data_IF_385953653095
#
_entry.id   IF_385953653095
#
_cell.length_a   1.000
_cell.length_b   1.000
_cell.length_c   1.000
_cell.angle_alpha   90.00
_cell.angle_beta   90.00
_cell.angle_gamma   90.00
#
_symmetry.space_group_name_H-M   'P 1'
#
loop_
_entity.id
_entity.type
_entity.pdbx_description
1 polymer ?
#
# COMPACT_ATOMS: atom_id res chain seq x y z
N UNK A 1 0.56 5.61 5.95
CA UNK A 1 2.08 5.75 5.66
C UNK A 1 3.11 6.08 6.95
N UNK A 2 4.42 5.32 6.75
CA UNK A 2 5.27 5.89 7.93
C UNK A 2 6.70 7.07 7.10
N UNK A 3 6.33 7.91 6.85
CA UNK A 3 7.86 8.97 6.51
C UNK A 3 8.54 8.78 7.20
N UNK A 4 8.27 9.14 8.99
CA UNK A 4 9.87 9.42 9.46
C UNK A 4 10.48 8.12 9.59
N UNK A 5 9.97 6.91 9.31
CA UNK A 5 10.84 5.34 9.78
C UNK A 5 11.21 5.16 8.43
N UNK A 6 10.49 5.67 7.20
CA UNK A 6 11.08 5.54 5.75
C UNK A 6 12.32 6.13 5.44
N UNK A 7 12.63 7.82 6.36
CA UNK A 7 13.36 8.67 5.79
C UNK A 7 14.39 7.99 7.05
N UNK A 8 14.32 7.87 7.88
CA UNK A 8 14.84 6.95 9.28
C UNK A 8 16.14 5.86 8.90
N UNK A 9 15.10 4.85 8.21
CA UNK A 9 15.57 3.10 7.50
C UNK A 9 16.55 3.77 6.25
N UNK A 10 16.35 4.72 5.48
CA UNK A 10 17.05 5.46 3.94
C UNK A 10 18.44 6.48 4.31
N UNK A 11 18.57 6.69 5.34
CA UNK A 11 19.56 7.50 6.25
C UNK A 11 20.32 6.61 7.17
N UNK A 12 19.68 5.35 7.39
CA UNK A 12 20.75 4.40 7.97
C UNK A 12 21.03 3.08 6.92
N UNK A 13 21.10 3.15 5.44
CA UNK A 13 20.70 2.37 4.59
C UNK A 13 20.44 0.80 4.87
N UNK A 14 18.92 0.82 5.33
CA UNK A 14 18.04 0.02 5.38
C UNK A 14 17.40 -0.11 4.52
N UNK A 15 16.92 -1.52 3.81
CA UNK A 15 15.77 -1.75 3.52
C UNK A 15 14.32 -1.80 3.56
N UNK A 16 13.73 -1.41 3.12
CA UNK A 16 12.31 -1.32 3.45
C UNK A 16 11.15 -2.54 2.57
N UNK A 17 10.81 -3.14 3.24
CA UNK A 17 9.72 -4.02 2.24
C UNK A 17 8.33 -3.66 3.04
N UNK A 18 7.38 -3.13 2.34
CA UNK A 18 5.90 -3.42 2.35
C UNK A 18 5.40 -4.32 2.25
N UNK A 19 4.43 -4.99 2.95
CA UNK A 19 3.63 -5.92 3.02
C UNK A 19 2.02 -5.09 2.99
N UNK A 20 0.99 -6.06 2.18
CA UNK A 20 -0.47 -5.21 2.26
C UNK A 20 -0.49 -3.98 1.33
N UNK A 21 0.17 -4.12 0.28
CA UNK A 21 0.34 -2.62 -0.66
C UNK A 21 -0.75 -2.15 -1.05
N UNK A 22 -1.81 -2.72 -1.22
CA UNK A 22 -3.10 -2.45 -1.58
C UNK A 22 -3.76 -1.87 -0.55
N UNK A 23 -3.76 -1.61 1.10
CA UNK A 23 -4.08 -0.86 1.60
C UNK A 23 -5.77 -1.58 2.56
N UNK A 24 -6.67 -1.18 2.29
CA UNK A 24 -7.87 -2.06 3.38
C UNK A 24 -8.20 -3.06 2.94
N UNK A 25 -8.04 -3.72 1.22
CA UNK A 25 -7.94 -4.70 0.38
C UNK A 25 -7.44 -5.99 0.89
N UNK A 26 -6.10 -5.68 1.27
CA UNK A 26 -5.22 -6.81 2.00
C UNK A 26 -6.04 -7.48 3.13
N UNK A 27 -6.97 -7.20 4.04
CA UNK A 27 -7.53 -7.20 5.47
C UNK A 27 -9.14 -7.81 5.34
N UNK A 28 -10.03 -7.24 4.38
CA UNK A 28 -11.32 -7.60 4.20
C UNK A 28 -11.58 -9.13 4.00
N UNK A 29 -10.52 -9.96 3.36
CA UNK A 29 -10.97 -11.51 3.53
C UNK A 29 -10.39 -11.93 4.60
N UNK A 30 -10.03 -11.17 5.59
CA UNK A 30 -9.91 -11.90 6.91
C UNK A 30 -10.86 -11.78 7.87
N UNK A 31 -10.69 -13.07 8.95
CA UNK A 31 -11.92 -13.17 10.15
C UNK A 31 -12.22 -11.18 10.23
N UNK A 32 -12.87 -11.25 11.27
CA UNK A 32 -13.69 -10.16 12.05
C UNK A 32 -12.62 -9.10 12.77
N UNK A 33 -11.38 -10.03 13.31
CA UNK A 33 -11.02 -9.35 14.47
C UNK A 33 -9.77 -8.19 13.48
N UNK A 34 -9.62 -8.95 12.58
CA UNK A 34 -8.45 -8.03 11.79
C UNK A 34 -9.19 -6.87 10.82
N UNK A 35 -10.34 -7.73 9.86
CA UNK A 35 -11.29 -6.94 9.01
C UNK A 35 -12.35 -5.55 9.04
N UNK A 36 -12.55 -5.58 10.63
CA UNK A 36 -13.48 -4.68 11.07
C UNK A 36 -13.14 -3.11 10.82
N UNK A 37 -11.89 -3.04 11.12
CA UNK A 37 -11.21 -1.53 10.84
C UNK A 37 -11.25 -0.81 9.37
N UNK A 38 -11.72 -2.25 8.13
CA UNK A 38 -11.22 -2.14 6.76
C UNK A 38 -12.89 -1.64 5.76
N UNK A 39 -13.88 -2.02 6.61
CA UNK A 39 -15.02 -2.64 6.11
C UNK A 39 -15.74 -0.54 5.39
N UNK A 40 -15.44 0.00 6.50
CA UNK A 40 -15.90 1.60 5.78
C UNK A 40 -14.41 2.77 5.22
N UNK A 41 -13.68 1.71 5.05
CA UNK A 41 -12.81 2.35 3.81
C UNK A 41 -12.42 2.15 2.26
N UNK A 42 -12.74 3.13 1.91
CA UNK A 42 -12.60 3.22 0.52
C UNK A 42 -11.89 2.31 0.18
N UNK A 43 -11.41 1.48 -0.89
CA UNK A 43 -10.07 1.44 -1.85
C UNK A 43 -9.27 2.18 -2.39
N UNK A 44 -8.00 1.72 -2.08
CA UNK A 44 -7.21 2.60 -3.16
C UNK A 44 -7.43 2.75 -4.25
N UNK A 45 -7.90 1.59 -4.64
CA UNK A 45 -7.59 1.65 -6.21
C UNK A 45 -9.10 2.19 -7.00
N UNK A 46 -9.85 2.12 -6.00
CA UNK A 46 -11.42 3.03 -6.64
C UNK A 46 -11.37 4.61 -6.68
N UNK A 47 -10.08 5.12 -6.24
CA UNK A 47 -9.71 6.95 -5.82
C UNK A 47 -9.39 7.24 -6.98
N UNK A 48 -10.22 7.93 -7.53
CA UNK A 48 -9.90 9.05 -8.55
C UNK A 48 -8.39 9.61 -9.12
N UNK A 49 -7.97 9.60 -8.13
CA UNK A 49 -6.14 10.00 -8.36
C UNK A 49 -5.36 8.95 -8.82
N UNK A 50 -5.91 7.42 -8.66
CA UNK A 50 -5.31 6.18 -8.34
C UNK A 50 -5.77 5.79 -10.21
N UNK A 51 -7.56 5.88 -10.10
CA UNK A 51 -7.33 5.42 -11.26
C UNK A 51 -7.13 6.37 -12.97
N UNK A 52 -7.21 7.96 -12.09
CA UNK A 52 -6.48 8.60 -13.52
C UNK A 52 -5.07 8.34 -14.03
N UNK A 53 -4.32 7.84 -13.02
CA UNK A 53 -2.73 7.58 -13.32
C UNK A 53 -3.12 6.08 -13.79
N UNK A 54 -3.94 5.42 -13.82
CA UNK A 54 -3.52 4.18 -14.09
C UNK A 54 -4.31 4.02 -15.53
N UNK A 55 -5.52 4.89 -16.00
CA UNK A 55 -5.67 5.32 -17.30
C UNK A 55 -4.87 6.26 -18.32
N UNK A 56 -3.91 6.99 -17.85
CA UNK A 56 -2.69 7.78 -18.39
C UNK A 56 -1.84 6.69 -19.01
N UNK A 57 -1.23 5.60 -18.00
CA UNK A 57 -0.56 4.74 -18.67
C UNK A 57 -0.59 3.77 -18.88
N UNK A 58 -2.15 3.14 -18.98
CA UNK A 58 -2.72 1.99 -19.61
C UNK A 58 -2.43 0.70 -18.85
N UNK A 59 -2.22 1.36 -17.51
CA UNK A 59 -1.93 0.11 -16.47
C UNK A 59 -2.76 0.09 -15.42
N UNK A 60 -3.22 -1.19 -14.45
CA UNK A 60 -3.86 -1.03 -13.63
C UNK A 60 -3.47 -0.05 -12.71
N UNK A 61 -4.39 0.15 -11.29
CA UNK A 61 -4.86 0.97 -10.34
C UNK A 61 -3.28 0.21 -9.34
N UNK A 62 -3.61 -1.39 -9.38
CA UNK A 62 -3.05 -2.15 -8.45
C UNK A 62 -1.02 -1.98 -9.18
N UNK A 63 -0.58 -1.93 -10.17
CA UNK A 63 0.28 -1.64 -10.64
C UNK A 63 0.97 0.12 -10.54
N UNK A 64 -0.15 0.90 -10.40
CA UNK A 64 -0.54 2.31 -9.79
C UNK A 64 0.56 2.34 -8.36
N UNK A 65 -0.23 1.54 -7.47
CA UNK A 65 0.22 1.72 -6.21
C UNK A 65 1.03 1.08 -6.05
N UNK A 66 1.85 -0.20 -6.38
CA UNK A 66 2.61 -0.98 -6.50
C UNK A 66 4.23 -0.04 -6.77
N UNK A 67 3.46 0.34 -8.33
CA UNK A 67 4.68 1.56 -8.40
C UNK A 67 5.08 3.26 -8.02
N UNK A 68 4.11 3.32 -7.22
CA UNK A 68 4.20 4.67 -5.97
C UNK A 68 5.27 4.24 -4.85
N UNK A 69 4.91 3.20 -4.21
CA UNK A 69 5.78 2.44 -3.13
C UNK A 69 7.24 2.39 -4.01
N UNK A 70 7.48 1.58 -5.17
CA UNK A 70 8.76 1.26 -5.50
C UNK A 70 9.16 3.06 -5.74
N UNK A 71 8.81 3.94 -6.56
CA UNK A 71 9.32 4.93 -6.64
C UNK A 71 10.19 6.07 -5.05
N UNK A 72 8.96 5.34 -4.12
CA UNK A 72 9.79 6.09 -2.73
C UNK A 72 10.88 4.92 -2.24
N UNK A 73 11.28 4.19 -3.23
CA UNK A 73 12.46 3.43 -2.59
C UNK A 73 11.92 2.14 -1.80
N UNK A 74 10.48 1.84 -1.71
CA UNK A 74 10.33 0.77 -0.89
C UNK A 74 10.21 -0.68 -1.91
N UNK A 75 10.79 -1.82 -1.46
CA UNK A 75 10.02 -2.74 -2.40
C UNK A 75 8.80 -3.67 -1.51
N UNK A 76 8.24 -4.07 -2.69
CA UNK A 76 6.73 -4.55 -2.45
C UNK A 76 6.47 -6.15 -2.88
N UNK A 77 5.55 -6.96 -1.89
CA UNK A 77 5.83 -8.34 -2.00
C UNK A 77 3.94 -8.63 -2.02
N UNK A 78 3.66 -8.03 -3.37
CA UNK A 78 1.85 -8.39 -3.84
C UNK A 78 1.85 -10.00 -3.51
N UNK A 79 0.95 -10.30 -2.88
CA UNK A 79 0.29 -11.49 -2.94
C UNK A 79 -1.01 -11.68 -4.11
N UNK A 80 -1.08 -12.53 -5.13
CA UNK A 80 -2.17 -12.82 -5.75
C UNK A 80 -1.83 -14.67 -6.20
N UNK A 81 -3.25 -15.02 -6.11
CA UNK A 81 -3.59 -16.77 -6.91
C UNK A 81 -4.23 -16.61 -8.09
N UNK A 82 -3.77 -15.29 -8.87
CA UNK A 82 -4.59 -15.18 -10.33
C UNK A 82 -3.27 -14.97 -11.31
N UNK A 83 -2.76 -15.86 -12.01
CA UNK A 83 -1.77 -15.66 -13.15
C UNK A 83 -1.65 -14.65 -13.29
N UNK A 84 -2.43 -13.90 -14.51
CA UNK A 84 -2.29 -12.52 -14.71
C UNK A 84 -2.01 -11.48 -14.21
N UNK A 85 -2.56 -11.50 -13.14
CA UNK A 85 -2.55 -10.56 -11.77
C UNK A 85 -0.99 -10.76 -11.15
N UNK A 86 -0.36 -11.97 -11.37
CA UNK A 86 1.09 -12.35 -10.69
C UNK A 86 2.11 -11.31 -11.85
N UNK A 87 1.49 -11.62 -12.87
CA UNK A 87 2.41 -11.48 -14.46
C UNK A 87 2.07 -9.62 -14.33
N UNK A 88 1.48 -8.86 -13.96
CA UNK A 88 1.18 -7.63 -13.88
C UNK A 88 1.44 -7.37 -12.86
N UNK A 89 1.65 -7.49 -12.08
CA UNK A 89 2.60 -7.26 -10.30
C UNK A 89 3.95 -7.36 -11.00
N UNK A 90 4.12 -8.07 -11.73
CA UNK A 90 6.14 -7.77 -12.07
C UNK A 90 5.79 -6.75 -13.36
N UNK A 91 5.43 -6.27 -13.86
CA UNK A 91 5.16 -5.08 -14.84
C UNK A 91 5.22 -3.68 -14.56
N UNK A 92 5.91 -3.45 -13.05
CA UNK A 92 5.82 -2.28 -12.82
C UNK A 92 7.03 -1.37 -12.68
N UNK A 93 7.86 -1.77 -13.55
CA UNK A 93 9.15 -0.80 -13.84
C UNK A 93 9.66 -0.49 -14.69
N UNK A 94 8.68 -0.15 -16.34
CA UNK A 94 8.61 -0.17 -17.31
C UNK A 94 8.07 1.41 -17.51
N UNK A 95 7.28 1.86 -16.44
CA UNK A 95 6.71 3.26 -16.71
C UNK A 95 7.10 4.16 -15.27
N UNK A 96 6.70 5.35 -15.28
CA UNK A 96 7.22 6.31 -13.84
C UNK A 96 5.76 7.11 -14.08
N UNK A 97 5.60 7.17 -12.27
CA UNK A 97 4.62 8.19 -11.68
C UNK A 97 5.19 9.39 -12.12
N UNK A 98 4.50 10.19 -12.27
CA UNK A 98 5.09 11.81 -12.21
C UNK A 98 4.67 12.18 -10.66
N UNK A 99 5.85 13.78 -10.43
CA UNK A 99 5.79 13.79 -9.04
C UNK A 99 4.26 14.13 -8.42
N UNK A 100 3.84 15.05 -9.03
CA UNK A 100 2.42 15.26 -8.75
C UNK A 100 1.56 14.00 -8.47
N UNK A 101 1.48 12.90 -9.16
CA UNK A 101 0.76 11.66 -8.80
C UNK A 101 1.39 10.64 -7.47
N UNK A 102 2.73 11.07 -7.37
CA UNK A 102 2.89 10.74 -6.53
C UNK A 102 3.12 11.16 -5.34
N UNK A 103 2.62 12.23 -4.34
CA UNK A 103 2.11 13.69 -4.08
C UNK A 103 0.87 13.06 -3.64
N UNK A 104 0.06 13.35 -4.79
CA UNK A 104 -1.45 12.92 -4.74
C UNK A 104 -2.04 11.94 -4.07
N UNK A 105 -0.95 10.43 -4.43
CA UNK A 105 -1.32 9.51 -3.96
C UNK A 105 -0.80 9.25 -2.34
N UNK A 106 0.13 9.69 -1.89
CA UNK A 106 0.55 10.28 -0.13
C UNK A 106 -0.35 10.92 0.15
N UNK A 107 -1.37 11.92 -0.26
CA UNK A 107 -2.09 12.43 0.05
C UNK A 107 -3.19 11.52 0.76
N UNK A 108 -3.55 10.82 0.26
CA UNK A 108 -4.76 9.91 0.45
C UNK A 108 -4.19 9.26 1.89
N UNK A 109 -2.71 9.17 2.09
CA UNK A 109 -2.88 8.76 4.19
C UNK A 109 -3.92 9.05 5.20
N UNK A 110 -4.41 8.83 5.69
CA UNK A 110 -5.36 8.54 6.87
C UNK A 110 -4.94 8.29 8.22
N UNK A 111 -3.14 7.96 8.12
CA UNK A 111 -2.76 7.36 9.49
C UNK A 111 -3.95 5.95 10.07
N UNK A 112 -4.03 5.37 9.26
CA UNK A 112 -5.02 4.13 9.53
C UNK A 112 -4.16 3.10 9.67
N UNK A 113 -4.25 2.11 10.99
CA UNK A 113 -3.53 1.04 11.26
C UNK A 113 -4.04 -0.21 11.23
N UNK A 114 -3.94 -0.94 10.13
CA UNK A 114 -4.97 -1.94 9.57
C UNK A 114 -4.53 -3.41 10.16
N UNK A 115 -2.60 -3.43 10.46
CA UNK A 115 -2.14 -4.38 11.04
C UNK A 115 -1.90 -3.95 12.66
N UNK A 116 -2.81 -3.77 13.24
CA UNK A 116 -2.04 -3.17 15.11
C UNK A 116 -2.53 -4.55 15.95
N UNK A 117 -1.73 -4.93 16.29
CA UNK A 117 -1.18 -6.35 17.07
C UNK A 117 -1.92 -6.14 18.92
N UNK A 118 -2.16 -3.84 18.84
CA UNK A 118 -3.10 -3.59 20.16
C UNK A 118 -4.14 -4.51 20.00
N UNK A 119 -4.79 -4.66 19.07
CA UNK A 119 -6.73 -4.97 18.98
C UNK A 119 -6.57 -6.20 18.89
N UNK A 120 -5.47 -7.18 18.81
CA UNK A 120 -5.96 -8.59 18.57
C UNK A 120 -5.27 -9.39 19.09
N UNK A 121 -4.15 -8.72 20.21
CA UNK A 121 -3.93 -9.92 21.13
C UNK A 121 -4.59 -10.15 22.51
N UNK A 122 -4.57 -10.97 23.20
CA UNK A 122 -5.01 -10.92 24.77
C UNK A 122 -4.66 -9.99 25.50
N UNK A 123 -3.59 -9.47 25.43
CA UNK A 123 -2.71 -8.06 26.07
C UNK A 123 -1.93 -7.05 24.98
N UNK A 124 -2.96 -6.42 24.87
CA UNK A 124 -2.72 -5.43 23.89
C UNK A 124 -1.35 -4.47 24.19
N UNK A 125 -0.33 -4.45 22.85
CA UNK A 125 1.08 -3.70 23.23
C UNK A 125 0.47 -2.60 22.28
N UNK A 126 0.39 -1.23 23.22
CA UNK A 126 0.38 -0.27 22.18
C UNK A 126 2.27 -0.24 21.30
N UNK A 127 1.97 -0.45 20.17
CA UNK A 127 2.87 -0.36 19.03
C UNK A 127 3.53 0.51 18.14
N UNK A 128 1.84 1.77 18.10
CA UNK A 128 1.86 2.88 17.44
C UNK A 128 0.68 3.72 18.98
N UNK A 129 1.48 4.60 19.29
CA UNK A 129 1.21 5.35 20.35
C UNK A 129 1.18 6.53 19.83
#
# INVERSE_FOLDING_TARGET
MQPTLITLAQKLNIAVTAYSSFGPQSFRELPPAFSARTNDVALLWDVDVVQNAAARMGKTAAQVLLRWAMQRGIAVIPKSNNKDRLAQNLEVTDYELQEDEIEAISGLDRGLMFNDSGYYLEMPIPLFA
#
